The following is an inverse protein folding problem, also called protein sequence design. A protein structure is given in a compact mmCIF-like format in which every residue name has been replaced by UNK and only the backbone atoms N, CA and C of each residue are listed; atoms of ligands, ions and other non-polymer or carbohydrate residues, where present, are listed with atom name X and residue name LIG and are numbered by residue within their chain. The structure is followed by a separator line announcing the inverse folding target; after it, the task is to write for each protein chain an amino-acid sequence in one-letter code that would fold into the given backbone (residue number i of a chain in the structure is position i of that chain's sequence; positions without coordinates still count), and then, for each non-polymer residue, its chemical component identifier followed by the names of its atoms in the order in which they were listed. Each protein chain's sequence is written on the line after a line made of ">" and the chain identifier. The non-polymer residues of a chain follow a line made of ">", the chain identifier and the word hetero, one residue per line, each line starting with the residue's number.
data_IF_561494034476
#
_entry.id   IF_561494034476
#
_cell.length_a   1.000
_cell.length_b   1.000
_cell.length_c   1.000
_cell.angle_alpha   90.00
_cell.angle_beta   90.00
_cell.angle_gamma   90.00
#
_symmetry.space_group_name_H-M   'P 1'
#
loop_
_entity.id
_entity.type
_entity.pdbx_description
1 polymer ?
#
# COMPACT_ATOMS: atom_id res chain seq x y z
N UNK A 1 -25.10 19.76 11.01
CA UNK A 1 -25.17 18.82 10.19
C UNK A 1 -23.80 18.69 9.74
N UNK A 2 -23.05 17.37 9.87
CA UNK A 2 -21.41 17.38 9.32
C UNK A 2 -21.51 17.23 7.51
N UNK A 3 -20.71 18.08 7.20
CA UNK A 3 -20.58 17.34 5.69
C UNK A 3 -20.46 16.35 5.35
N UNK A 4 -21.77 15.58 4.83
CA UNK A 4 -21.72 14.61 4.18
C UNK A 4 -20.41 14.14 3.15
N UNK A 5 -19.42 14.10 2.85
CA UNK A 5 -18.60 14.20 1.92
C UNK A 5 -19.45 13.06 0.85
N UNK A 6 -19.37 13.45 -0.48
CA UNK A 6 -19.63 12.66 -1.47
C UNK A 6 -18.54 11.29 -1.54
N UNK A 7 -19.27 9.84 -1.22
CA UNK A 7 -18.67 9.14 -1.95
C UNK A 7 -17.94 8.71 -3.50
N UNK A 8 -18.75 9.33 -4.25
CA UNK A 8 -17.73 9.91 -5.12
C UNK A 8 -16.31 10.44 -5.32
N UNK A 9 -16.01 11.37 -4.54
CA UNK A 9 -15.29 12.08 -4.47
C UNK A 9 -14.24 11.52 -3.64
N UNK A 10 -14.56 10.19 -2.72
CA UNK A 10 -13.32 10.02 -1.64
C UNK A 10 -13.35 8.55 -2.68
N UNK A 11 -14.09 7.79 -3.72
CA UNK A 11 -13.63 6.74 -3.90
C UNK A 11 -12.34 7.54 -5.31
N UNK A 12 -12.44 8.66 -5.71
CA UNK A 12 -11.39 9.59 -6.52
C UNK A 12 -10.22 9.65 -5.70
N UNK A 13 -10.47 10.12 -4.82
CA UNK A 13 -9.20 9.99 -3.46
C UNK A 13 -8.22 9.00 -3.34
N UNK A 14 -9.26 7.92 -3.43
CA UNK A 14 -8.59 6.78 -2.75
C UNK A 14 -7.63 6.14 -4.20
N UNK A 15 -8.29 6.03 -5.56
CA UNK A 15 -7.40 5.69 -6.45
C UNK A 15 -6.49 6.71 -6.97
N UNK A 16 -6.14 7.86 -6.86
CA UNK A 16 -5.56 8.99 -6.99
C UNK A 16 -4.53 8.47 -5.98
N UNK A 17 -4.54 7.85 -4.48
CA UNK A 17 -3.70 7.97 -3.29
C UNK A 17 -3.07 6.38 -3.84
N UNK A 18 -3.71 5.46 -4.21
CA UNK A 18 -3.36 4.01 -4.89
C UNK A 18 -2.33 4.82 -5.96
N UNK A 19 -2.69 4.79 -6.55
CA UNK A 19 -1.73 5.31 -7.94
C UNK A 19 -0.09 5.91 -7.92
N UNK A 20 -0.71 6.68 -6.74
CA UNK A 20 0.50 7.75 -6.04
C UNK A 20 1.44 6.67 -5.28
N UNK A 21 1.37 5.71 -4.35
CA UNK A 21 1.61 4.99 -3.34
C UNK A 21 2.53 3.72 -4.79
N UNK A 22 1.99 3.57 -5.58
CA UNK A 22 2.52 2.51 -7.07
C UNK A 22 3.85 3.49 -7.45
N UNK A 23 3.49 4.67 -7.93
CA UNK A 23 4.33 5.41 -8.29
C UNK A 23 5.61 5.87 -7.23
N UNK A 24 5.53 6.37 -6.36
CA UNK A 24 6.69 6.49 -5.25
C UNK A 24 7.13 5.09 -5.03
N UNK A 25 6.46 4.08 -4.80
CA UNK A 25 7.24 2.74 -5.08
C UNK A 25 8.00 2.62 -6.27
N UNK A 26 8.29 2.97 -7.53
CA UNK A 26 9.03 2.80 -8.92
C UNK A 26 9.85 3.83 -8.65
N UNK A 27 9.71 4.94 -8.44
CA UNK A 27 10.48 6.31 -7.50
C UNK A 27 11.49 6.41 -6.83
N UNK A 28 10.90 5.75 -5.74
CA UNK A 28 11.80 5.76 -4.46
C UNK A 28 11.78 4.64 -3.75
N UNK A 29 11.64 3.72 -4.49
CA UNK A 29 11.89 2.51 -3.55
C UNK A 29 10.71 1.57 -2.81
N UNK A 30 10.48 0.38 -2.78
CA UNK A 30 9.07 -0.41 -2.28
C UNK A 30 9.36 0.56 -0.31
N UNK A 31 10.21 0.70 0.00
CA UNK A 31 10.62 0.08 1.44
C UNK A 31 10.42 2.01 1.85
N UNK A 32 10.85 3.22 1.39
CA UNK A 32 10.08 4.41 1.46
C UNK A 32 8.61 4.52 0.71
N UNK A 33 8.26 3.75 0.20
CA UNK A 33 6.59 4.28 -0.32
C UNK A 33 5.71 3.64 0.44
N UNK A 34 6.55 2.34 1.14
CA UNK A 34 5.53 2.18 2.60
C UNK A 34 4.94 2.46 3.33
N UNK A 35 6.45 2.52 4.03
CA UNK A 35 6.65 4.11 5.18
C UNK A 35 5.97 5.07 4.95
N UNK A 36 5.78 5.77 3.70
CA UNK A 36 5.04 7.01 3.58
C UNK A 36 3.74 6.85 3.58
N UNK A 37 3.34 5.73 3.06
CA UNK A 37 1.49 4.96 3.12
C UNK A 37 1.46 4.96 4.46
N UNK A 38 2.26 4.50 5.22
CA UNK A 38 1.60 3.71 6.42
C UNK A 38 0.85 4.70 7.63
N UNK A 39 -0.10 4.19 7.80
CA UNK A 39 -0.24 4.23 9.23
C UNK A 39 0.92 4.49 10.41
N UNK A 40 0.59 4.81 11.69
CA UNK A 40 2.04 4.97 12.77
C UNK A 40 1.25 3.37 13.10
N UNK A 41 0.29 2.83 13.39
CA UNK A 41 -0.21 1.24 13.76
C UNK A 41 -0.23 0.49 12.58
N UNK A 42 -0.05 0.81 11.41
CA UNK A 42 0.28 -0.01 10.02
C UNK A 42 0.16 -1.47 10.52
N UNK A 43 -0.03 -2.80 9.09
CA UNK A 43 0.21 -3.44 9.41
C UNK A 43 0.47 -4.34 8.43
N UNK A 44 1.86 -5.07 7.81
CA UNK A 44 1.98 -5.94 6.40
C UNK A 44 2.01 -7.00 7.26
N UNK A 45 1.53 -8.08 5.57
CA UNK A 45 1.78 -9.47 5.74
C UNK A 45 1.97 -9.79 4.93
N UNK A 46 3.48 -10.24 5.06
CA UNK A 46 4.60 -11.24 4.33
C UNK A 46 5.33 -12.54 4.87
N UNK A 47 4.85 -13.58 3.98
CA UNK A 47 5.52 -14.38 4.02
C UNK A 47 5.00 -15.52 5.24
N UNK A 48 3.18 -15.01 5.27
CA UNK A 48 2.58 -15.76 7.01
C UNK A 48 3.15 -14.74 7.82
N UNK A 49 3.54 -13.83 7.97
CA UNK A 49 3.80 -12.83 9.24
C UNK A 49 3.67 -11.72 9.01
N UNK A 50 3.14 -11.19 10.65
CA UNK A 50 2.46 -9.40 10.69
C UNK A 50 3.80 -9.06 11.20
N UNK A 51 3.47 -7.83 10.46
CA UNK A 51 4.68 -6.82 11.03
C UNK A 51 4.24 -5.32 11.26
N UNK A 52 4.37 -5.33 12.43
CA UNK A 52 3.23 -3.59 13.27
C UNK A 52 4.18 -2.79 12.97
N UNK A 53 3.14 -1.48 13.05
CA UNK A 53 3.59 -0.45 13.11
C UNK A 53 5.04 0.08 12.06
N UNK A 54 5.06 0.98 11.82
CA UNK A 54 6.38 1.89 11.14
C UNK A 54 7.69 1.11 11.14
N UNK A 55 7.75 0.81 12.72
CA UNK A 55 9.21 -0.25 12.94
C UNK A 55 9.18 -1.46 12.50
N UNK A 56 8.71 -2.06 12.59
CA UNK A 56 8.37 -3.45 12.19
C UNK A 56 8.40 -3.61 10.27
N UNK A 57 7.90 -2.81 9.65
CA UNK A 57 7.62 -2.17 8.18
C UNK A 57 9.04 -2.08 8.12
N UNK A 58 9.54 -1.35 8.69
CA UNK A 58 11.22 -1.28 8.43
C UNK A 58 11.84 -2.19 8.13
N UNK A 59 12.10 -3.00 9.34
CA UNK A 59 12.76 -4.01 10.02
C UNK A 59 12.50 -4.93 8.67
N UNK A 60 11.07 -5.28 8.40
CA UNK A 60 11.05 -5.97 6.91
C UNK A 60 11.79 -6.13 5.72
N UNK A 61 11.44 -4.33 5.55
CA UNK A 61 12.19 -3.76 4.24
C UNK A 61 13.74 -3.91 4.40
N UNK A 62 14.22 -3.49 5.57
CA UNK A 62 15.95 -3.76 5.83
C UNK A 62 16.72 -5.13 5.74
N UNK A 63 15.44 -5.90 6.37
CA UNK A 63 16.13 -7.55 5.64
C UNK A 63 16.02 -7.95 4.57
N UNK A 64 15.46 -7.10 3.46
CA UNK A 64 15.07 -7.62 1.93
C UNK A 64 17.05 -8.08 1.13
N UNK A 65 17.37 -8.66 0.82
CA UNK A 65 18.44 -8.94 -0.30
C UNK A 65 18.17 -8.34 -1.93
N UNK A 66 16.85 -8.85 -2.23
CA UNK A 66 16.75 -8.56 -3.14
C UNK A 66 16.88 -7.23 -4.39
N UNK A 67 17.55 -7.23 -5.33
CA UNK A 67 17.96 -6.10 -5.76
C UNK A 67 17.02 -5.62 -7.36
N UNK A 68 17.10 -4.79 -7.58
CA UNK A 68 16.51 -4.45 -8.57
C UNK A 68 15.10 -4.82 -8.64
N UNK A 69 14.37 -4.36 -7.17
CA UNK A 69 13.22 -4.56 -6.87
C UNK A 69 11.99 -3.87 -7.90
N UNK A 70 11.03 -4.20 -8.48
CA UNK A 70 9.93 -3.48 -9.06
C UNK A 70 8.77 -4.10 -8.36
N UNK A 71 7.53 -3.38 -7.88
CA UNK A 71 6.35 -3.45 -7.76
C UNK A 71 5.52 -2.86 -8.28
N UNK A 72 4.68 -3.47 -9.41
CA UNK A 72 3.40 -2.21 -9.63
C UNK A 72 2.12 -3.33 -9.57
N UNK A 73 1.06 -2.08 -8.98
CA UNK A 73 -0.35 -2.58 -8.85
C UNK A 73 -1.10 -1.80 -9.32
N UNK A 74 -2.52 -1.96 -9.68
CA UNK A 74 -3.71 -1.18 -9.95
C UNK A 74 -4.79 -1.45 -9.03
N UNK A 75 -5.96 -1.08 -8.18
CA UNK A 75 -6.86 -1.88 -7.96
C UNK A 75 -7.79 -1.58 -9.32
N UNK A 76 -8.64 -3.24 -8.87
CA UNK A 76 -9.53 -3.70 -9.94
C UNK A 76 -11.14 -3.72 -9.42
N UNK A 77 -10.79 -3.12 -7.79
CA UNK A 77 -11.92 -2.30 -7.01
C UNK A 77 -11.79 -1.57 -6.22
N UNK A 78 -12.32 -0.24 -5.51
CA UNK A 78 -12.06 0.47 -5.16
C UNK A 78 -13.66 1.02 -4.01
N UNK A 79 -13.61 0.64 -2.61
CA UNK A 79 -14.82 1.21 -2.21
C UNK A 79 -14.38 2.11 -0.98
N UNK A 80 -15.33 3.17 -0.21
CA UNK A 80 -15.47 3.48 0.50
C UNK A 80 -16.71 3.61 1.78
N UNK A 81 -16.51 3.52 2.98
CA UNK A 81 -17.19 3.10 4.22
C UNK A 81 -18.75 4.70 3.93
N UNK A 82 -19.80 4.31 4.74
CA UNK A 82 -20.58 5.55 4.36
C UNK A 82 -20.38 6.24 5.41
N UNK A 83 -19.42 5.91 6.58
CA UNK A 83 -18.88 7.08 7.69
C UNK A 83 -17.89 7.97 6.55
N UNK A 84 -17.12 7.23 5.42
CA UNK A 84 -16.01 8.33 4.45
C UNK A 84 -14.57 8.33 5.60
N UNK A 85 -14.52 7.60 6.81
CA UNK A 85 -13.36 7.29 7.37
C UNK A 85 -12.13 6.08 7.45
N UNK A 86 -12.86 5.24 6.08
CA UNK A 86 -12.46 4.41 5.82
C UNK A 86 -12.32 3.81 4.32
N UNK A 87 -11.57 2.92 4.06
CA UNK A 87 -11.73 2.59 2.52
C UNK A 87 -10.82 1.35 2.30
N UNK A 88 -11.20 0.42 1.37
CA UNK A 88 -10.39 -0.48 0.81
C UNK A 88 -10.12 -0.45 -0.64
N UNK A 89 -9.32 -1.16 -1.00
CA UNK A 89 -8.84 -1.45 -2.47
C UNK A 89 -8.21 -3.12 -2.74
N UNK A 90 -8.56 -3.47 -3.56
CA UNK A 90 -8.21 -4.88 -4.41
C UNK A 90 -7.84 -4.90 -5.25
N UNK A 91 -6.88 -5.71 -5.97
CA UNK A 91 -6.80 -5.97 -7.32
C UNK A 91 -5.30 -6.73 -7.69
N UNK A 92 -4.62 -6.66 -8.97
CA UNK A 92 -3.57 -7.41 -8.88
C UNK A 92 -2.50 -6.76 -8.85
N UNK A 93 -1.52 -7.49 -8.35
CA UNK A 93 0.54 -6.62 -8.34
C UNK A 93 0.84 -7.82 -9.40
N UNK A 94 2.23 -7.25 -9.49
CA UNK A 94 3.29 -7.86 -10.64
C UNK A 94 4.60 -7.19 -9.78
N UNK A 95 5.24 -8.66 -9.06
CA UNK A 95 6.60 -8.11 -8.78
C UNK A 95 7.40 -8.71 -9.46
N UNK A 96 8.44 -8.27 -9.43
CA UNK A 96 10.02 -8.62 -9.94
C UNK A 96 11.00 -8.26 -9.54
N UNK A 97 12.13 -8.84 -9.36
CA UNK A 97 13.35 -8.60 -8.40
C UNK A 97 14.54 -9.65 -9.33
N UNK A 98 16.17 -9.57 -8.69
CA UNK A 98 16.60 -10.15 -8.87
C UNK A 98 17.10 -10.60 -7.42
N UNK A 99 17.31 -12.11 -7.36
CA UNK A 99 17.73 -12.49 -6.52
C UNK A 99 19.82 -11.97 -6.25
N UNK A 100 20.25 -12.46 -5.05
CA UNK A 100 21.83 -12.26 -5.03
C UNK A 100 22.54 -12.66 -5.94
N UNK A 101 21.83 -13.84 -6.29
CA UNK A 101 22.82 -14.54 -7.61
C UNK A 101 22.37 -14.27 -8.58
N UNK A 102 21.63 -12.92 -8.89
CA UNK A 102 21.69 -12.35 -10.04
C UNK A 102 20.50 -13.06 -10.55
N UNK A 103 19.69 -13.93 -10.51
CA UNK A 103 18.73 -14.89 -11.00
C UNK A 103 17.34 -14.19 -10.81
N UNK A 104 16.25 -13.67 -12.16
CA UNK A 104 15.37 -13.01 -12.10
C UNK A 104 13.87 -13.89 -11.18
N UNK A 105 13.40 -13.53 -10.35
CA UNK A 105 12.34 -13.41 -8.96
C UNK A 105 11.31 -12.89 -9.69
N UNK A 106 10.31 -13.71 -9.69
CA UNK A 106 8.71 -13.01 -10.19
C UNK A 106 7.96 -13.94 -9.20
N UNK A 107 6.89 -12.95 -9.01
CA UNK A 107 5.29 -13.29 -8.49
C UNK A 107 4.27 -12.08 -8.78
N UNK A 108 3.15 -12.95 -9.20
CA UNK A 108 1.67 -12.41 -9.33
C UNK A 108 0.60 -12.91 -8.17
N UNK A 109 0.14 -11.93 -8.44
CA UNK A 109 -0.88 -12.32 -6.76
C UNK A 109 -1.76 -11.44 -6.78
N UNK A 110 -3.07 -11.38 -5.58
CA UNK A 110 -3.63 -10.13 -5.38
C UNK A 110 -3.14 -9.45 -4.14
N UNK A 111 -3.67 -8.27 -3.81
CA UNK A 111 -3.23 -7.34 -3.09
C UNK A 111 -4.40 -6.88 -2.31
N UNK A 112 -4.38 -6.76 -1.44
CA UNK A 112 -5.67 -5.71 -0.57
C UNK A 112 -5.19 -4.69 0.43
N UNK A 113 -5.27 -3.80 0.23
CA UNK A 113 -5.37 -2.78 1.56
C UNK A 113 -6.20 -1.88 1.69
N UNK A 114 -6.68 -1.53 3.05
CA UNK A 114 -7.17 -0.98 3.75
C UNK A 114 -6.84 0.50 4.18
N UNK A 115 -7.41 1.26 4.34
CA UNK A 115 -6.98 2.78 4.53
C UNK A 115 -8.13 3.14 5.41
N UNK A 116 -7.24 3.97 6.44
CA UNK A 116 -7.79 5.29 6.59
C UNK A 116 -7.99 6.43 6.80
N UNK A 117 -8.61 7.55 6.96
CA UNK A 117 -8.78 8.90 6.16
C UNK A 117 -8.17 9.71 7.79
N UNK A 118 -6.84 10.25 8.24
CA UNK A 118 -6.29 11.02 8.82
C UNK A 118 -6.95 12.04 8.93
N UNK A 119 -6.64 12.41 10.01
CA UNK A 119 -7.14 14.61 9.99
C UNK A 119 -6.35 15.10 8.96
N UNK A 120 -7.17 16.17 8.48
CA UNK A 120 -6.31 16.46 7.38
C UNK A 120 -6.79 15.73 5.93
N UNK A 121 -7.43 15.29 5.37
CA UNK A 121 -7.95 14.45 4.92
C UNK A 121 -6.97 13.61 3.55
N UNK A 122 -5.83 12.81 4.38
CA UNK A 122 -4.83 12.51 3.74
C UNK A 122 -5.01 10.91 3.81
N UNK A 123 -4.47 9.52 3.23
CA UNK A 123 -5.20 8.32 3.16
C UNK A 123 -4.20 7.86 4.01
N UNK A 124 -3.82 6.84 4.96
CA UNK A 124 -2.84 6.20 5.04
C UNK A 124 -3.22 5.06 5.09
N UNK A 125 -2.91 3.52 4.71
CA UNK A 125 -2.92 2.01 5.08
C UNK A 125 -2.87 1.65 6.15
N UNK A 126 -3.86 1.30 6.80
CA UNK A 126 -3.37 0.11 8.54
C UNK A 126 -3.36 -0.83 7.76
N UNK A 127 -3.61 -1.38 7.15
CA UNK A 127 -3.49 -3.00 6.47
C UNK A 127 -2.87 -2.72 5.33
N UNK A 128 -1.68 -4.10 4.91
CA UNK A 128 -0.99 -4.20 3.27
C UNK A 128 -0.69 -5.05 3.08
#
# INVERSE_FOLDING_TARGET
>A
MADKFDKADLIKEIKDTEAAFCRLAAERGIAEAFLTYADDGAVINRNNRIYRGKAGIAEYYDNQTLKDVQLTWSPDYVDVAESGDMAWTYGNYVFAALSDENKPVEARGIFHTVWKRQPGGTWKYVWD
#
